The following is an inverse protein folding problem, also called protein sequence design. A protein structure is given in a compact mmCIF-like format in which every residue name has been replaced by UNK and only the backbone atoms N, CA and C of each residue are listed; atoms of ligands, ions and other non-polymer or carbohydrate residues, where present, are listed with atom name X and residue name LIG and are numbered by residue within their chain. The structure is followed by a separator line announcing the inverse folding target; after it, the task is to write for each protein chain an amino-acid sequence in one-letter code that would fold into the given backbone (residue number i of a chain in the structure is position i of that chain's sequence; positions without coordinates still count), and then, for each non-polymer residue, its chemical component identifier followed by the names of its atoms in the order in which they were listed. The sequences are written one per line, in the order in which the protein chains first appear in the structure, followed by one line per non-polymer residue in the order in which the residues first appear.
data_IF_341458164458
#
_entry.id   IF_341458164458
#
_cell.length_a   1.000
_cell.length_b   1.000
_cell.length_c   1.000
_cell.angle_alpha   90.00
_cell.angle_beta   90.00
_cell.angle_gamma   90.00
#
_symmetry.space_group_name_H-M   'P 1'
#
loop_
_entity.id
_entity.type
_entity.pdbx_description
1 polymer ?
#
# COMPACT_ATOMS: atom_id res chain seq x y z
N UNK A 1 -7.75 -20.10 -12.42
CA UNK A 1 -7.08 -19.66 -11.51
C UNK A 1 -7.09 -20.28 -10.11
N UNK A 2 -6.96 -20.01 -8.64
CA UNK A 2 -6.64 -21.36 -7.75
C UNK A 2 -8.28 -21.78 -7.51
N UNK A 3 -9.32 -20.98 -8.20
CA UNK A 3 -11.01 -21.01 -7.69
C UNK A 3 -11.14 -21.39 -9.12
N UNK A 4 -12.59 -21.59 -9.36
CA UNK A 4 -13.31 -21.67 -10.55
C UNK A 4 -13.41 -20.50 -10.92
N UNK A 5 -13.81 -19.92 -11.85
CA UNK A 5 -13.73 -18.97 -12.73
C UNK A 5 -14.85 -18.72 -12.70
N UNK A 6 -15.66 -17.78 -12.37
CA UNK A 6 -17.23 -17.11 -12.11
C UNK A 6 -17.66 -16.59 -13.70
N UNK A 7 -18.54 -17.09 -13.84
CA UNK A 7 -19.33 -16.40 -15.28
C UNK A 7 -19.09 -14.98 -15.04
N UNK A 8 -19.18 -14.30 -16.90
CA UNK A 8 -19.34 -13.02 -16.95
C UNK A 8 -20.01 -11.83 -16.06
N UNK A 9 -21.19 -12.03 -15.95
CA UNK A 9 -22.25 -11.68 -15.27
C UNK A 9 -22.30 -12.04 -13.84
N UNK A 10 -21.49 -12.89 -13.41
CA UNK A 10 -20.99 -13.16 -11.85
C UNK A 10 -20.00 -11.94 -11.79
N UNK A 11 -18.90 -12.17 -12.07
CA UNK A 11 -17.68 -11.41 -12.33
C UNK A 11 -18.16 -9.95 -12.59
N UNK A 12 -18.85 -9.56 -13.48
CA UNK A 12 -19.25 -8.03 -13.33
C UNK A 12 -20.02 -7.64 -11.82
N UNK A 13 -21.02 -8.51 -11.82
CA UNK A 13 -21.93 -8.15 -10.50
C UNK A 13 -21.03 -8.29 -9.00
N UNK A 14 -19.71 -8.58 -8.81
CA UNK A 14 -18.96 -8.36 -8.00
C UNK A 14 -18.27 -6.92 -8.35
N UNK A 15 -17.69 -6.76 -9.55
CA UNK A 15 -16.56 -5.53 -9.40
C UNK A 15 -17.66 -4.32 -9.05
N UNK A 16 -19.39 -4.25 -9.30
CA UNK A 16 -20.07 -3.67 -8.81
C UNK A 16 -20.29 -3.10 -7.32
N UNK A 17 -20.23 -4.76 -6.89
CA UNK A 17 -20.80 -4.70 -5.28
C UNK A 17 -19.19 -4.19 -4.74
N UNK A 18 -17.76 -4.51 -5.62
CA UNK A 18 -16.88 -3.95 -4.44
C UNK A 18 -16.95 -2.53 -4.94
N UNK A 19 -16.89 -1.27 -6.14
CA UNK A 19 -17.19 -0.45 -6.01
C UNK A 19 -17.81 0.06 -4.66
N UNK A 20 -19.24 0.06 -4.47
CA UNK A 20 -20.01 0.28 -3.68
C UNK A 20 -19.39 -0.11 -2.47
N UNK A 21 -18.78 -1.35 -1.95
CA UNK A 21 -18.30 -2.08 -0.73
C UNK A 21 -16.88 -0.72 -0.74
N UNK A 22 -16.27 -0.31 -1.36
CA UNK A 22 -14.74 0.30 -1.54
C UNK A 22 -14.96 2.11 -1.22
N UNK A 23 -16.81 2.35 -1.36
CA UNK A 23 -17.30 3.55 -1.14
C UNK A 23 -17.47 3.23 0.39
N UNK A 24 -18.37 2.74 0.90
CA UNK A 24 -18.60 2.13 2.31
C UNK A 24 -17.80 2.11 3.25
N UNK A 25 -16.43 1.26 2.78
CA UNK A 25 -15.36 0.52 3.64
C UNK A 25 -14.24 2.12 4.21
N UNK A 26 -14.32 3.25 3.05
CA UNK A 26 -13.93 4.28 3.13
C UNK A 26 -13.85 4.99 4.27
N UNK A 27 -15.49 5.50 3.69
CA UNK A 27 -16.22 5.80 4.70
C UNK A 27 -16.52 5.36 6.19
N UNK A 28 -15.95 4.19 6.63
CA UNK A 28 -16.60 3.07 7.34
C UNK A 28 -17.58 2.98 7.97
N UNK A 29 -18.65 2.91 7.31
CA UNK A 29 -20.07 2.67 7.05
C UNK A 29 -20.01 1.11 7.67
N UNK A 30 -21.01 1.09 8.18
CA UNK A 30 -21.39 -0.75 8.09
C UNK A 30 -19.89 -1.53 9.17
N UNK A 31 -19.31 -1.02 8.94
CA UNK A 31 -17.68 -1.50 8.55
C UNK A 31 -17.33 -3.08 9.15
N UNK A 32 -18.31 -3.21 10.41
CA UNK A 32 -17.95 -4.98 10.55
C UNK A 32 -18.36 -5.88 9.69
N UNK A 33 -19.38 -5.30 8.66
CA UNK A 33 -20.03 -6.21 7.39
C UNK A 33 -18.98 -5.71 6.60
N UNK A 34 -18.81 -4.24 6.58
CA UNK A 34 -18.43 -3.74 4.72
C UNK A 34 -17.42 -4.60 4.89
N UNK A 35 -16.27 -4.36 6.07
CA UNK A 35 -14.96 -4.55 6.02
C UNK A 35 -14.38 -6.18 5.22
N UNK A 36 -14.84 -6.91 6.17
CA UNK A 36 -14.27 -8.40 5.63
C UNK A 36 -15.27 -8.88 4.80
N UNK A 37 -16.43 -8.33 4.27
CA UNK A 37 -16.90 -8.57 2.94
C UNK A 37 -16.20 -7.86 1.71
N UNK A 38 -15.45 -6.72 2.21
CA UNK A 38 -14.69 -6.14 0.77
C UNK A 38 -12.66 -7.39 1.13
N UNK A 39 -12.99 -7.23 1.95
CA UNK A 39 -11.60 -8.15 2.32
C UNK A 39 -11.80 -9.79 1.37
N UNK A 40 -12.81 -10.54 1.63
CA UNK A 40 -13.17 -11.72 0.65
C UNK A 40 -12.98 -11.43 -0.56
N UNK A 41 -13.96 -10.30 -1.09
CA UNK A 41 -14.29 -9.97 -2.35
C UNK A 41 -13.16 -9.92 -3.24
N UNK A 42 -12.12 -9.08 -2.83
CA UNK A 42 -11.35 -8.72 -2.69
C UNK A 42 -9.95 -9.80 -3.05
N UNK A 43 -9.96 -10.99 -2.19
CA UNK A 43 -9.27 -11.57 -2.17
C UNK A 43 -9.83 -12.92 -2.78
N UNK A 44 -11.44 -13.13 -3.86
CA UNK A 44 -11.72 -13.40 -4.01
C UNK A 44 -11.63 -13.61 -5.66
N UNK A 45 -11.62 -12.20 -5.92
CA UNK A 45 -11.00 -11.63 -7.19
C UNK A 45 -9.74 -12.06 -7.83
N UNK A 46 -8.85 -11.87 -6.40
CA UNK A 46 -7.58 -12.30 -6.74
C UNK A 46 -7.35 -14.01 -7.05
N UNK A 47 -8.00 -14.28 -6.35
CA UNK A 47 -7.76 -15.90 -6.08
C UNK A 47 -8.05 -16.41 -7.61
N UNK A 48 -9.43 -16.25 -8.09
CA UNK A 48 -10.09 -16.91 -9.21
C UNK A 48 -9.53 -16.29 -10.37
N UNK A 49 -8.46 -15.56 -10.85
CA UNK A 49 -8.56 -15.25 -12.32
C UNK A 49 -6.94 -15.01 -12.22
N UNK A 50 -5.81 -15.26 -13.44
CA UNK A 50 -4.94 -15.37 -13.43
C UNK A 50 -4.29 -13.83 -13.75
N UNK A 51 -5.60 -13.25 -14.35
CA UNK A 51 -5.20 -11.79 -15.19
C UNK A 51 -5.17 -10.80 -14.19
N UNK A 52 -5.37 -10.97 -12.80
CA UNK A 52 -5.83 -10.59 -11.46
C UNK A 52 -4.38 -10.94 -10.56
N UNK A 53 -3.19 -11.87 -11.11
CA UNK A 53 -1.99 -11.89 -10.40
C UNK A 53 -1.10 -10.61 -10.45
N UNK A 54 -1.59 -9.75 -10.07
CA UNK A 54 -0.83 -8.08 -10.19
C UNK A 54 -0.24 -8.22 -8.88
N UNK A 55 0.88 -7.75 -8.59
CA UNK A 55 1.28 -7.64 -7.09
C UNK A 55 0.62 -6.39 -6.10
N UNK A 56 0.30 -5.23 -6.48
CA UNK A 56 -0.62 -4.01 -6.07
C UNK A 56 -2.23 -4.75 -5.77
N UNK A 57 -2.98 -5.66 -6.57
CA UNK A 57 -4.34 -6.89 -6.22
C UNK A 57 -3.60 -7.76 -5.14
N UNK A 58 -2.52 -8.14 -5.10
CA UNK A 58 -2.41 -9.10 -3.17
C UNK A 58 -2.32 -8.82 -2.38
N UNK A 59 -1.48 -6.94 -2.53
CA UNK A 59 -1.16 -6.37 -1.66
C UNK A 59 -2.42 -5.60 -0.85
N UNK A 60 -3.60 -5.68 -2.21
CA UNK A 60 -4.71 -4.32 -1.62
C UNK A 60 -5.57 -5.50 -1.02
N UNK A 61 -5.32 -6.98 -1.15
CA UNK A 61 -5.84 -8.47 -1.07
C UNK A 61 -5.52 -8.52 0.77
N UNK A 62 -4.18 -8.34 0.86
CA UNK A 62 -3.35 -8.23 2.23
C UNK A 62 -4.16 -7.17 3.08
N UNK A 63 -3.86 -5.89 3.03
CA UNK A 63 -4.57 -4.69 3.38
C UNK A 63 -5.82 -4.41 3.73
N UNK A 64 -6.47 -4.80 3.06
CA UNK A 64 -7.64 -5.13 3.14
C UNK A 64 -8.40 -6.08 4.24
N UNK A 65 -7.69 -7.19 4.07
CA UNK A 65 -8.11 -8.43 5.02
C UNK A 65 -7.55 -7.80 6.34
N UNK A 66 -6.45 -6.92 6.63
CA UNK A 66 -5.67 -6.73 7.64
C UNK A 66 -6.63 -5.41 8.36
N UNK A 67 -7.09 -4.39 7.70
CA UNK A 67 -8.36 -3.38 7.98
C UNK A 67 -9.80 -3.57 7.87
N UNK A 68 -10.07 -4.79 7.21
CA UNK A 68 -11.21 -5.37 7.16
C UNK A 68 -11.85 -6.21 8.45
N UNK A 69 -10.56 -7.20 8.88
CA UNK A 69 -10.70 -8.14 10.02
C UNK A 69 -10.39 -7.39 11.58
N UNK A 70 -10.10 -6.16 11.48
CA UNK A 70 -9.76 -5.46 12.60
C UNK A 70 -10.74 -4.65 13.01
N UNK A 71 -10.64 -3.98 14.46
CA UNK A 71 -11.40 -2.05 14.52
C UNK A 71 -10.74 -1.50 13.97
N UNK A 72 -10.38 -0.91 12.31
CA UNK A 72 -9.80 0.07 12.34
C UNK A 72 -10.59 1.17 11.96
N UNK A 73 -11.94 1.04 12.00
CA UNK A 73 -12.87 1.79 11.89
C UNK A 73 -13.43 2.61 13.40
N UNK A 74 -13.22 2.25 14.14
CA UNK A 74 -13.55 2.37 15.23
C UNK A 74 -13.75 3.90 15.84
N UNK A 75 -12.85 4.56 15.44
CA UNK A 75 -12.49 6.17 15.64
C UNK A 75 -13.38 6.92 14.82
N UNK A 76 -12.48 7.24 13.61
CA UNK A 76 -13.11 7.99 12.24
C UNK A 76 -13.48 7.37 11.40
N UNK A 77 -14.60 6.82 11.39
CA UNK A 77 -15.67 6.67 11.09
C UNK A 77 -17.22 7.02 10.77
N UNK A 78 -18.10 7.06 9.79
CA UNK A 78 -19.41 7.23 9.81
C UNK A 78 -20.40 6.18 11.05
N UNK A 79 -20.01 5.11 11.16
CA UNK A 79 -20.33 4.77 12.33
C UNK A 79 -20.07 4.85 13.45
N UNK A 80 -19.05 5.87 13.80
CA UNK A 80 -18.81 6.19 14.50
C UNK A 80 -19.77 8.00 15.13
N UNK A 81 -20.33 8.43 14.18
CA UNK A 81 -21.17 9.22 14.11
C UNK A 81 -22.59 8.82 14.65
N UNK A 82 -23.54 7.93 13.86
CA UNK A 82 -24.43 7.10 13.84
C UNK A 82 -24.99 6.81 14.88
N UNK A 83 -26.18 7.00 15.58
CA UNK A 83 -26.63 6.74 17.00
C UNK A 83 -27.23 5.05 16.39
N UNK A 84 -26.89 3.98 17.17
CA UNK A 84 -27.42 2.71 16.83
C UNK A 84 -25.96 2.12 16.60
N UNK A 85 -25.19 2.61 15.47
CA UNK A 85 -23.59 1.95 14.99
C UNK A 85 -22.57 2.34 15.90
N UNK A 86 -22.83 3.69 16.35
CA UNK A 86 -21.52 3.75 17.47
C UNK A 86 -21.33 2.63 18.63
N UNK A 87 -20.36 2.49 18.55
CA UNK A 87 -19.79 1.05 19.80
C UNK A 87 -18.55 1.80 20.78
N UNK A 88 -18.85 0.83 21.81
CA UNK A 88 -17.94 0.84 23.08
C UNK A 88 -16.39 0.68 22.49
N UNK A 89 -15.49 1.87 22.83
CA UNK A 89 -14.16 2.00 23.04
C UNK A 89 -13.66 0.74 23.88
N UNK A 90 -13.39 -0.08 23.51
CA UNK A 90 -12.65 -1.34 24.02
C UNK A 90 -11.09 -0.75 23.36
N UNK A 91 -10.34 -1.26 24.33
CA UNK A 91 -9.04 -0.49 23.75
C UNK A 91 -8.47 -0.94 22.48
N UNK A 92 -7.98 0.27 22.15
CA UNK A 92 -7.47 0.03 20.74
C UNK A 92 -6.08 -0.89 20.62
N UNK A 93 -6.50 -1.48 19.52
CA UNK A 93 -4.92 -2.91 19.75
C UNK A 93 -4.40 -2.07 18.83
N UNK A 94 -2.92 -2.08 18.68
CA UNK A 94 -1.87 -1.85 18.22
C UNK A 94 -1.50 -2.89 16.97
N UNK A 95 -2.32 -3.64 16.80
CA UNK A 95 -1.94 -4.75 15.95
C UNK A 95 -1.96 -4.80 14.64
N UNK A 96 -2.93 -4.05 14.15
CA UNK A 96 -3.24 -3.62 12.19
C UNK A 96 -2.31 -2.71 12.37
N UNK A 97 -2.14 -2.32 12.39
CA UNK A 97 -1.43 -0.66 12.43
C UNK A 97 -0.08 -1.50 12.30
N UNK A 98 0.72 -2.68 13.10
CA UNK A 98 1.73 -3.21 13.14
C UNK A 98 2.18 -4.12 12.12
N UNK A 99 1.23 -4.85 12.02
CA UNK A 99 0.69 -5.88 10.56
C UNK A 99 0.90 -4.84 8.99
N UNK A 100 0.48 -3.56 9.02
CA UNK A 100 0.89 -2.88 7.98
C UNK A 100 1.77 -2.40 7.80
N UNK A 101 2.95 -1.94 9.39
CA UNK A 101 4.36 -1.30 8.95
C UNK A 101 4.84 -2.40 8.86
N UNK A 102 5.06 -3.44 9.30
CA UNK A 102 5.84 -5.03 9.43
C UNK A 102 5.90 -5.67 7.41
N UNK A 103 4.26 -5.11 6.81
CA UNK A 103 4.15 -5.64 5.94
C UNK A 103 4.71 -4.66 4.81
N UNK A 104 4.66 -3.34 4.86
CA UNK A 104 5.41 -2.08 4.11
C UNK A 104 7.49 -2.60 4.06
N UNK A 105 7.66 -3.40 5.29
CA UNK A 105 8.86 -2.78 5.91
C UNK A 105 9.16 -4.84 4.80
N UNK A 106 8.61 -5.43 5.01
CA UNK A 106 9.08 -6.56 4.41
C UNK A 106 8.56 -6.40 2.48
N UNK A 107 8.09 -5.46 1.91
CA UNK A 107 8.13 -5.15 0.83
C UNK A 107 8.97 -4.54 0.56
N UNK A 108 9.74 -3.08 1.11
CA UNK A 108 10.98 -2.55 0.75
C UNK A 108 12.14 -3.51 1.18
N UNK A 109 12.22 -4.63 1.74
CA UNK A 109 13.23 -5.15 2.23
C UNK A 109 13.28 -6.30 1.08
N UNK A 110 12.83 -7.18 0.42
CA UNK A 110 12.48 -7.99 -0.87
C UNK A 110 12.49 -7.07 -1.76
N UNK A 111 12.26 -5.77 -2.01
CA UNK A 111 12.52 -5.08 -3.50
C UNK A 111 14.08 -4.16 -3.61
N UNK A 112 14.50 -3.77 -2.00
CA UNK A 112 15.61 -3.20 -1.86
C UNK A 112 16.56 -4.55 -2.59
N UNK A 113 16.60 -6.05 -1.44
CA UNK A 113 17.43 -7.32 -1.54
C UNK A 113 17.33 -7.27 -3.25
N UNK A 114 16.43 -7.71 -3.85
CA UNK A 114 16.33 -7.96 -5.39
C UNK A 114 16.73 -7.54 -6.57
N UNK A 115 17.12 -6.34 -6.19
CA UNK A 115 18.05 -4.74 -6.94
C UNK A 115 19.36 -5.38 -6.36
N UNK A 116 20.04 -5.85 -5.10
CA UNK A 116 21.00 -5.87 -5.03
C UNK A 116 22.14 -6.97 -5.85
N UNK A 117 21.70 -6.13 -7.22
CA UNK A 117 22.79 -6.85 -8.34
C UNK A 117 23.21 -6.05 -9.63
N UNK A 118 24.28 -6.90 -10.21
CA UNK A 118 25.04 -6.03 -10.97
C UNK A 118 23.93 -4.76 -12.16
N UNK A 119 22.85 -5.58 -12.15
CA UNK A 119 22.03 -4.99 -13.74
C UNK A 119 21.26 -3.53 -13.13
N UNK A 120 21.06 -3.48 -11.54
CA UNK A 120 20.63 -2.80 -10.94
C UNK A 120 21.98 -1.84 -10.40
N UNK A 121 22.84 -2.13 -10.14
CA UNK A 121 24.09 -0.92 -9.52
C UNK A 121 24.56 -0.76 -10.41
N UNK A 122 24.71 -0.95 -11.72
CA UNK A 122 25.74 -0.54 -12.53
C UNK A 122 24.55 0.44 -13.27
N UNK A 123 23.17 -0.15 -12.94
CA UNK A 123 21.97 1.26 -14.42
C UNK A 123 21.46 0.44 -15.39
N UNK A 124 21.93 -0.62 -15.84
CA UNK A 124 21.94 -1.53 -17.28
C UNK A 124 20.49 -1.55 -17.23
N UNK A 125 20.10 -2.22 -15.92
CA UNK A 125 18.46 -2.32 -15.86
C UNK A 125 17.65 -1.35 -17.08
N UNK A 126 17.88 0.08 -16.64
CA UNK A 126 17.08 1.50 -17.41
C UNK A 126 17.60 0.78 -18.57
N UNK A 127 18.56 0.68 -19.21
CA UNK A 127 18.72 0.41 -21.08
C UNK A 127 17.79 -0.44 -21.67
N UNK A 128 17.40 -1.79 -20.91
CA UNK A 128 16.42 -2.80 -20.55
C UNK A 128 14.97 -2.12 -20.53
N UNK A 129 14.89 -1.10 -19.72
CA UNK A 129 13.39 -0.60 -19.06
C UNK A 129 13.36 0.72 -20.97
N UNK A 130 13.93 1.56 -21.35
CA UNK A 130 14.19 1.91 -21.94
C UNK A 130 14.29 1.33 -23.46
N UNK A 131 14.66 0.07 -24.10
CA UNK A 131 14.63 -0.42 -25.03
C UNK A 131 13.17 -1.51 -24.85
N UNK A 132 12.59 -1.61 -24.46
CA UNK A 132 11.34 -2.19 -23.78
C UNK A 132 10.37 -1.72 -23.91
N UNK A 133 10.32 -0.07 -23.81
CA UNK A 133 9.08 0.52 -23.99
C UNK A 133 8.82 0.93 -22.40
N UNK A 134 9.11 0.15 -21.57
CA UNK A 134 8.20 1.14 -19.81
C UNK A 134 8.38 2.17 -19.69
N UNK A 135 9.42 2.97 -20.25
CA UNK A 135 9.47 4.45 -20.05
C UNK A 135 8.80 4.51 -20.80
N UNK A 136 7.32 5.85 -20.57
CA UNK A 136 6.15 6.52 -21.68
C UNK A 136 5.75 7.90 -20.78
N UNK A 137 6.65 7.81 -19.67
CA UNK A 137 5.60 9.04 -19.29
C UNK A 137 6.74 10.48 -19.58
N UNK A 138 5.75 11.51 -19.17
CA UNK A 138 6.36 12.74 -20.04
C UNK A 138 7.55 13.47 -19.52
N UNK A 139 8.01 13.15 -18.06
CA UNK A 139 8.96 13.47 -17.62
C UNK A 139 10.54 12.75 -17.99
N UNK A 140 9.68 11.44 -18.50
CA UNK A 140 11.00 10.42 -18.17
C UNK A 140 12.06 10.76 -19.32
N UNK A 141 11.90 11.36 -20.54
CA UNK A 141 12.95 11.87 -21.18
C UNK A 141 13.99 12.67 -20.58
N UNK A 142 13.39 13.89 -19.98
CA UNK A 142 14.62 14.74 -19.28
C UNK A 142 15.36 14.22 -18.00
N UNK A 143 14.25 13.12 -16.79
CA UNK A 143 15.02 12.21 -16.41
C UNK A 143 16.19 11.49 -16.41
N UNK A 144 16.22 10.84 -17.98
CA UNK A 144 17.15 10.07 -18.49
C UNK A 144 18.51 10.65 -19.33
N UNK A 145 17.92 12.18 -19.93
CA UNK A 145 18.94 12.82 -19.89
C UNK A 145 19.80 13.78 -19.38
N UNK A 146 19.11 13.77 -18.03
CA UNK A 146 19.93 14.86 -16.54
C UNK A 146 20.68 13.74 -15.59
N UNK A 147 20.63 12.65 -15.69
CA UNK A 147 20.82 11.56 -14.50
C UNK A 147 21.30 10.54 -15.37
N UNK A 148 22.55 10.36 -14.83
CA UNK A 148 23.20 8.93 -14.79
C UNK A 148 22.28 7.69 -14.51
N UNK A 149 22.58 6.74 -15.57
CA UNK A 149 21.36 5.22 -15.11
C UNK A 149 21.59 4.91 -13.80
N UNK A 150 23.12 4.51 -13.87
CA UNK A 150 23.82 4.03 -12.08
C UNK A 150 23.42 5.08 -11.49
N UNK A 151 23.19 6.09 -11.57
CA UNK A 151 23.09 7.37 -10.27
C UNK A 151 21.31 6.80 -10.16
N UNK A 152 20.33 6.84 -10.90
CA UNK A 152 18.92 6.59 -10.72
C UNK A 152 18.86 4.71 -10.27
N UNK A 153 19.76 3.97 -10.54
CA UNK A 153 20.07 2.66 -10.34
C UNK A 153 20.52 2.74 -8.33
N UNK A 154 21.43 3.55 -8.16
CA UNK A 154 22.20 3.36 -6.77
C UNK A 154 20.66 4.43 -5.83
N UNK A 155 20.04 5.55 -6.08
CA UNK A 155 19.14 6.31 -5.40
C UNK A 155 18.18 5.09 -5.14
N UNK A 156 17.48 4.68 -6.96
CA UNK A 156 16.38 3.34 -5.97
C UNK A 156 16.49 2.50 -4.72
N UNK A 157 17.85 2.16 -4.84
CA UNK A 157 18.38 1.18 -4.03
C UNK A 157 18.37 1.48 -2.72
N UNK A 158 19.23 2.34 -2.36
CA UNK A 158 19.70 3.36 -1.81
C UNK A 158 18.25 4.01 -0.87
N UNK A 159 17.43 4.38 -1.46
CA UNK A 159 16.06 4.83 -0.72
C UNK A 159 15.14 3.70 -0.41
N UNK A 160 15.36 2.57 -1.21
CA UNK A 160 14.34 1.67 -0.63
C UNK A 160 14.94 1.07 0.71
N UNK A 161 16.37 0.55 0.46
CA UNK A 161 17.13 0.42 1.85
C UNK A 161 17.10 1.06 3.16
N UNK A 162 16.78 2.57 2.84
CA UNK A 162 16.72 3.60 3.83
C UNK A 162 14.86 3.05 4.28
N UNK A 163 14.36 3.14 3.34
CA UNK A 163 12.98 2.95 3.73
C UNK A 163 12.58 1.81 4.40
N UNK A 164 13.37 0.92 4.38
CA UNK A 164 13.17 -0.54 5.28
C UNK A 164 13.58 -0.16 7.24
N UNK A 165 14.43 0.64 7.33
CA UNK A 165 15.04 0.80 8.58
C UNK A 165 14.61 2.54 8.93
N UNK A 166 14.63 3.44 8.14
CA UNK A 166 13.98 4.89 8.39
C UNK A 166 12.62 5.03 8.79
N UNK A 167 11.48 4.24 8.35
CA UNK A 167 10.68 4.48 8.96
C UNK A 167 10.10 4.23 10.13
N UNK A 168 10.68 3.32 11.01
CA UNK A 168 10.82 3.23 12.20
C UNK A 168 11.46 3.68 13.27
N UNK A 169 12.66 4.69 12.60
CA UNK A 169 13.28 5.59 13.58
C UNK A 169 12.87 6.87 13.34
N UNK A 170 12.18 7.23 14.91
CA UNK A 170 11.58 8.36 14.85
C UNK A 170 11.82 9.90 14.05
N UNK A 171 13.49 9.88 14.46
CA UNK A 171 14.03 11.44 13.88
C UNK A 171 14.10 10.95 12.65
N UNK A 172 14.17 10.20 11.68
CA UNK A 172 14.53 10.33 9.97
C UNK A 172 13.19 9.54 9.26
N UNK A 173 12.14 9.52 9.92
CA UNK A 173 11.32 9.48 9.98
C UNK A 173 10.07 9.85 8.97
N UNK A 174 10.22 10.88 9.29
CA UNK A 174 9.45 12.04 7.82
C UNK A 174 10.48 12.20 6.49
N UNK A 175 11.64 12.05 6.83
CA UNK A 175 12.50 12.25 5.60
C UNK A 175 12.22 11.01 5.06
N UNK A 176 12.01 9.50 5.73
CA UNK A 176 11.82 8.23 5.02
C UNK A 176 10.67 8.29 4.12
N UNK A 177 9.62 8.85 4.78
CA UNK A 177 8.13 9.07 4.29
C UNK A 177 7.96 10.20 2.53
N UNK A 178 8.91 10.66 2.73
CA UNK A 178 9.50 12.07 1.71
C UNK A 178 9.77 11.38 1.06
N UNK A 179 10.88 11.01 1.14
CA UNK A 179 11.86 9.85 0.27
C UNK A 179 11.06 8.99 -0.49
N UNK A 180 9.99 8.06 -0.13
CA UNK A 180 9.46 7.42 -0.18
C UNK A 180 8.20 7.64 -1.02
N UNK A 181 7.46 8.82 -0.91
CA UNK A 181 6.69 9.69 -1.89
C UNK A 181 6.97 9.86 -3.44
N UNK A 182 8.68 10.46 -2.56
CA UNK A 182 9.08 10.62 -4.28
C UNK A 182 9.88 9.73 -5.08
N UNK A 183 9.60 9.05 -4.25
CA UNK A 183 10.34 7.48 -4.95
C UNK A 183 8.64 7.17 -6.14
N UNK A 184 7.81 7.19 -4.87
CA UNK A 184 6.82 6.54 -5.99
C UNK A 184 5.81 7.41 -7.07
N UNK A 185 6.09 8.04 -6.70
CA UNK A 185 5.38 9.47 -7.90
C UNK A 185 6.59 9.62 -8.80
N UNK A 186 8.03 9.84 -8.64
CA UNK A 186 9.03 9.97 -9.70
C UNK A 186 8.74 8.12 -10.66
N UNK A 187 8.71 6.93 -10.07
CA UNK A 187 8.23 5.81 -10.89
C UNK A 187 6.56 6.00 -11.42
N UNK A 188 5.73 6.22 -10.67
CA UNK A 188 4.49 6.32 -11.10
C UNK A 188 4.62 7.34 -12.82
N UNK A 189 5.07 8.67 -12.58
CA UNK A 189 5.27 9.46 -13.50
C UNK A 189 6.55 9.14 -14.65
N UNK A 190 6.84 7.86 -14.67
CA UNK A 190 8.05 7.58 -15.85
C UNK A 190 7.30 6.43 -16.20
N UNK A 191 6.90 5.26 -15.59
CA UNK A 191 6.29 4.05 -15.94
C UNK A 191 5.15 3.59 -15.57
N UNK A 192 4.35 2.47 -15.98
CA UNK A 192 2.89 2.18 -15.62
C UNK A 192 3.17 1.12 -14.08
N UNK A 193 3.13 1.45 -13.22
CA UNK A 193 2.66 0.30 -12.08
C UNK A 193 1.72 0.30 -11.27
N UNK A 194 0.28 0.70 -11.88
CA UNK A 194 -0.72 0.26 -11.97
C UNK A 194 -0.83 1.16 -10.65
N UNK A 195 -1.96 0.73 -9.65
CA UNK A 195 -1.91 1.74 -8.07
C UNK A 195 -1.18 0.96 -7.12
N UNK A 196 -0.28 0.62 -7.69
CA UNK A 196 0.58 0.23 -6.60
C UNK A 196 1.47 1.52 -5.85
N UNK A 197 1.99 2.41 -6.53
CA UNK A 197 2.61 3.65 -5.81
C UNK A 197 1.67 4.52 -4.90
N UNK A 198 0.43 4.60 -5.29
CA UNK A 198 -0.64 5.66 -4.82
C UNK A 198 -0.73 4.33 -3.09
N UNK A 199 -0.87 2.99 -3.43
CA UNK A 199 -1.72 2.39 -2.12
C UNK A 199 0.21 2.33 -0.74
N UNK A 200 0.96 1.94 -1.88
CA UNK A 200 2.07 2.54 -0.90
C UNK A 200 2.36 3.83 -0.13
N UNK A 201 2.32 4.97 -0.85
CA UNK A 201 1.93 6.62 -0.46
C UNK A 201 0.91 6.58 0.69
N UNK A 202 -0.25 5.66 0.52
CA UNK A 202 -1.64 5.41 1.59
C UNK A 202 -1.06 4.72 2.97
N UNK A 203 -0.09 3.68 2.44
CA UNK A 203 0.76 2.84 3.81
C UNK A 203 1.38 3.80 4.78
N UNK A 204 1.87 4.71 4.30
CA UNK A 204 2.68 5.55 5.07
C UNK A 204 1.85 6.14 6.03
N UNK A 205 0.42 6.45 6.65
CA UNK A 205 -0.02 6.78 7.43
C UNK A 205 0.04 6.35 8.39
N UNK A 206 0.37 5.27 8.17
CA UNK A 206 0.55 3.90 9.49
C UNK A 206 1.99 4.47 10.40
N UNK A 207 2.31 4.88 9.53
CA UNK A 207 4.12 5.56 10.47
C UNK A 207 3.79 6.99 10.96
N UNK A 208 2.73 7.63 10.07
CA UNK A 208 3.24 9.08 10.92
C UNK A 208 2.47 9.42 12.97
N UNK A 209 1.94 8.49 13.19
CA UNK A 209 1.09 9.08 14.52
C UNK A 209 2.24 8.51 15.37
N UNK A 210 3.18 8.77 16.48
CA UNK A 210 3.90 8.49 17.25
C UNK A 210 2.59 7.56 18.68
N UNK A 211 3.05 6.60 18.87
CA UNK A 211 1.96 6.13 20.23
C UNK A 211 2.16 7.39 20.99
N UNK A 212 0.65 7.88 21.72
CA UNK A 212 1.04 8.54 23.17
C UNK A 212 1.72 7.83 24.01
N UNK A 213 2.25 8.58 24.32
CA UNK A 213 2.91 7.85 26.24
C UNK A 213 2.17 7.44 26.91
N UNK A 214 2.38 5.75 27.63
CA UNK A 214 1.28 5.71 28.38
C UNK A 214 0.70 6.42 29.41
N UNK A 215 1.20 7.44 29.86
CA UNK A 215 0.80 8.75 30.92
C UNK A 215 -0.32 9.28 30.26
N UNK A 216 -0.69 9.47 29.50
CA UNK A 216 -2.04 10.20 28.58
C UNK A 216 -2.88 8.94 28.42
N UNK A 217 -2.77 8.14 28.71
CA UNK A 217 -4.11 6.85 28.72
C UNK A 217 -4.27 6.61 30.28
N UNK A 218 -3.53 6.92 31.38
CA UNK A 218 -4.19 7.35 32.52
C UNK A 218 -4.35 8.53 33.31
N UNK A 219 -4.91 9.67 32.66
CA UNK A 219 -5.54 10.70 33.45
C UNK A 219 -6.28 11.29 32.42
N UNK A 220 -7.08 10.38 31.58
CA UNK A 220 -7.95 10.71 30.76
C UNK A 220 -9.49 9.73 31.11
N UNK A 221 -10.06 10.17 32.29
CA UNK A 221 -11.08 10.14 33.18
C UNK A 221 -11.98 11.15 33.47
#
# INVERSE_FOLDING_TARGET
GWLPQPSFEVYHTIENLLLVLSILFLLGLAFRVVGPLTALLVGYTFASSPFFYHHHIFQMAIVTSILGFSRSADRWSLDALIPGLKRERVGLTRMPRRMIQVLVSIIYFFTSVSKLNHGWLSGKIFDVFKESGSFYGHISPWILDHFSYQALGLITVGTEIFLVFGLWIPRVRVLAILAGIGLHLGIDSMMGVGSFSYQMIALYVAFLFGFPDSKEAIHGE
#
